data_IF_413820245564
#
_entry.id   IF_413820245564
#
_cell.length_a   1.000
_cell.length_b   1.000
_cell.length_c   1.000
_cell.angle_alpha   90.00
_cell.angle_beta   90.00
_cell.angle_gamma   90.00
#
_symmetry.space_group_name_H-M   'P 1'
#
loop_
_entity.id
_entity.type
_entity.pdbx_description
1 polymer ?
#
# COMPACT_ATOMS: atom_id res chain seq x y z
N UNK A 1 -4.36 -24.62 23.59
CA UNK A 1 -5.67 -25.18 22.72
C UNK A 1 -4.94 -25.24 21.49
N UNK A 2 -4.29 -26.32 20.96
CA UNK A 2 -4.25 -26.85 19.42
C UNK A 2 -5.44 -26.81 18.83
N UNK A 3 -5.99 -25.45 18.19
CA UNK A 3 -7.47 -25.23 17.63
C UNK A 3 -7.62 -26.00 16.21
N UNK A 4 -8.00 -27.07 15.67
CA UNK A 4 -8.92 -27.28 14.66
C UNK A 4 -9.30 -25.84 13.85
N UNK A 5 -8.88 -24.60 13.87
CA UNK A 5 -8.82 -23.76 12.39
C UNK A 5 -8.66 -24.63 11.39
N UNK A 6 -9.34 -24.82 10.57
CA UNK A 6 -8.94 -25.87 9.34
C UNK A 6 -8.56 -25.23 8.29
N UNK A 7 -7.82 -25.67 7.19
CA UNK A 7 -7.02 -25.04 6.23
C UNK A 7 -8.28 -24.25 5.43
N UNK A 8 -9.54 -24.37 5.69
CA UNK A 8 -10.63 -23.74 4.81
C UNK A 8 -10.64 -22.26 5.10
N UNK A 9 -10.44 -21.87 6.91
CA UNK A 9 -10.71 -20.57 6.85
C UNK A 9 -10.13 -19.28 6.94
N UNK A 10 -8.31 -20.29 6.67
CA UNK A 10 -6.91 -19.48 5.80
C UNK A 10 -7.07 -19.90 4.69
N UNK A 11 -7.81 -20.18 3.62
CA UNK A 11 -7.82 -20.39 2.10
C UNK A 11 -7.80 -19.30 1.57
N UNK A 12 -8.51 -18.01 2.32
CA UNK A 12 -8.30 -16.53 1.03
C UNK A 12 -7.03 -16.39 1.83
N UNK A 13 -6.46 -16.31 2.88
CA UNK A 13 -5.26 -15.70 3.35
C UNK A 13 -3.68 -16.40 2.40
N UNK A 14 -4.03 -18.26 1.76
CA UNK A 14 -2.77 -18.20 1.56
C UNK A 14 -3.13 -18.11 0.33
N UNK A 15 -3.97 -18.43 -0.81
CA UNK A 15 -4.28 -18.05 -1.93
C UNK A 15 -3.63 -16.43 -2.41
N UNK A 16 -3.28 -15.54 -1.38
CA UNK A 16 -2.93 -14.26 -1.76
C UNK A 16 -1.35 -14.25 -1.46
N UNK A 17 -0.90 -15.10 -0.39
CA UNK A 17 0.34 -15.54 -0.21
C UNK A 17 1.32 -15.86 -1.64
N UNK A 18 0.11 -16.96 -1.76
CA UNK A 18 0.75 -17.55 -2.87
C UNK A 18 0.87 -16.58 -4.43
N UNK A 19 0.17 -15.38 -4.32
CA UNK A 19 -0.06 -14.19 -5.44
C UNK A 19 1.51 -13.71 -5.55
N UNK A 20 2.15 -14.27 -7.53
CA UNK A 20 3.54 -13.26 -7.84
C UNK A 20 2.94 -11.81 -7.50
N UNK A 21 3.70 -10.94 -6.49
CA UNK A 21 3.33 -9.73 -5.64
C UNK A 21 4.38 -8.74 -6.09
N UNK A 22 4.53 -7.49 -5.76
CA UNK A 22 5.39 -6.57 -6.21
C UNK A 22 6.48 -6.82 -4.78
N UNK A 23 6.42 -7.36 -4.12
CA UNK A 23 7.34 -7.49 -2.57
C UNK A 23 7.63 -6.02 -2.29
N UNK A 24 6.80 -4.97 -2.66
CA UNK A 24 6.90 -3.67 -1.81
C UNK A 24 7.76 -3.56 -0.64
N UNK A 25 6.94 -4.20 0.31
CA UNK A 25 6.80 -3.99 1.64
C UNK A 25 8.16 -5.22 1.91
N UNK A 26 8.36 -5.88 1.80
CA UNK A 26 9.67 -6.80 1.90
C UNK A 26 10.70 -6.18 1.41
N UNK A 27 10.96 -5.65 0.11
CA UNK A 27 11.54 -4.86 -0.10
C UNK A 27 12.06 -3.39 0.57
N UNK A 28 11.00 -2.93 1.42
CA UNK A 28 11.11 -1.51 2.02
C UNK A 28 11.68 -2.00 3.55
N UNK A 29 11.19 -3.18 3.93
CA UNK A 29 11.96 -3.67 5.35
C UNK A 29 13.42 -3.68 5.17
N UNK A 30 13.83 -4.73 3.85
CA UNK A 30 14.85 -4.95 3.93
C UNK A 30 15.84 -3.97 3.53
N UNK A 31 15.55 -2.48 2.51
CA UNK A 31 15.75 -1.20 2.66
C UNK A 31 16.40 -0.64 3.82
N UNK A 32 15.37 -0.46 4.93
CA UNK A 32 15.36 0.25 6.19
C UNK A 32 16.12 -0.48 7.27
N UNK A 33 16.18 -2.14 6.97
CA UNK A 33 16.90 -2.54 8.07
C UNK A 33 19.24 -2.75 7.89
N UNK A 34 19.05 -2.25 6.78
CA UNK A 34 20.72 -1.65 6.50
C UNK A 34 20.43 -0.17 7.36
N UNK A 35 19.64 0.47 7.72
CA UNK A 35 20.54 1.49 8.52
C UNK A 35 19.84 1.28 10.01
N UNK A 36 18.47 0.62 10.35
CA UNK A 36 18.39 0.22 11.46
C UNK A 36 19.10 -0.78 11.91
N UNK A 37 19.64 -1.74 11.18
CA UNK A 37 20.47 -2.83 11.92
C UNK A 37 19.59 -3.72 12.91
N UNK A 38 18.04 -3.98 12.55
CA UNK A 38 17.40 -4.93 13.80
C UNK A 38 18.10 -6.21 13.82
N UNK A 39 17.57 -6.53 15.17
CA UNK A 39 18.42 -8.24 15.18
C UNK A 39 17.26 -9.07 14.61
N UNK A 40 17.94 -10.20 14.26
CA UNK A 40 17.17 -10.97 12.82
C UNK A 40 16.17 -11.79 13.77
N UNK A 41 15.80 -12.05 14.89
CA UNK A 41 14.51 -12.37 15.54
C UNK A 41 13.45 -11.61 15.85
N UNK A 42 14.17 -10.42 15.87
CA UNK A 42 12.90 -9.82 15.78
C UNK A 42 12.57 -9.16 14.74
N UNK A 43 13.84 -9.14 13.65
CA UNK A 43 12.70 -8.42 12.00
C UNK A 43 12.38 -9.80 11.47
N UNK A 44 12.39 -11.40 11.64
CA UNK A 44 11.68 -11.89 11.47
C UNK A 44 10.22 -11.82 12.11
N UNK A 45 9.62 -11.58 13.21
CA UNK A 45 8.52 -11.28 13.93
C UNK A 45 7.62 -9.83 13.51
N UNK A 46 9.03 -8.18 12.81
CA UNK A 46 8.16 -7.60 12.88
C UNK A 46 8.06 -8.27 10.80
N UNK A 47 8.68 -8.93 10.04
CA UNK A 47 8.51 -9.38 8.49
C UNK A 47 6.91 -9.98 8.86
N UNK A 48 6.74 -10.96 9.95
CA UNK A 48 5.73 -11.98 10.12
C UNK A 48 4.16 -10.68 10.29
N UNK A 49 4.58 -9.99 11.06
CA UNK A 49 3.62 -8.74 11.88
C UNK A 49 2.88 -7.95 10.70
N UNK A 50 3.72 -7.76 9.42
CA UNK A 50 3.33 -6.79 8.68
C UNK A 50 2.91 -7.60 7.40
N UNK A 51 3.97 -8.89 6.62
CA UNK A 51 3.82 -9.35 5.71
C UNK A 51 2.04 -10.40 6.48
N UNK A 52 2.01 -10.76 7.19
CA UNK A 52 0.78 -11.50 7.25
C UNK A 52 -0.49 -10.97 8.30
N UNK A 53 0.32 -10.19 8.82
CA UNK A 53 -0.67 -9.76 9.49
C UNK A 53 -1.20 -8.08 8.82
N UNK A 54 -0.82 -7.62 7.58
CA UNK A 54 -0.91 -6.27 7.64
C UNK A 54 -0.61 -6.22 5.75
N UNK A 55 0.22 -6.71 5.21
CA UNK A 55 0.32 -6.14 3.99
C UNK A 55 0.90 -7.23 3.08
N UNK A 56 0.08 -8.67 2.93
CA UNK A 56 0.22 -9.98 1.84
C UNK A 56 -1.06 -10.22 2.08
N UNK A 57 -1.95 -10.00 1.70
CA UNK A 57 -2.29 -8.77 1.65
C UNK A 57 -3.09 -7.85 2.68
N UNK A 58 -3.04 -6.44 2.86
CA UNK A 58 -3.72 -5.73 4.36
C UNK A 58 -5.09 -6.76 4.36
N UNK A 59 -6.11 -6.68 5.42
CA UNK A 59 -7.48 -6.72 6.13
C UNK A 59 -7.71 -6.02 5.04
N UNK A 60 -7.15 -4.65 5.39
CA UNK A 60 -7.72 -3.70 3.94
C UNK A 60 -7.38 -3.94 2.75
N UNK A 61 -6.46 -4.72 2.05
CA UNK A 61 -6.21 -4.85 0.57
C UNK A 61 -7.11 -5.56 0.22
N UNK A 62 -8.03 -6.67 1.06
CA UNK A 62 -9.10 -7.93 0.72
C UNK A 62 -10.64 -7.42 0.68
N UNK A 63 -10.31 -6.19 1.81
CA UNK A 63 -11.72 -5.81 2.38
C UNK A 63 -11.40 -5.12 1.12
N UNK A 64 -10.71 -4.20 0.70
CA UNK A 64 -10.65 -3.17 -0.33
C UNK A 64 -11.11 -3.26 -1.23
N UNK A 65 -10.33 -4.51 -2.40
CA UNK A 65 -11.11 -5.43 -3.49
C UNK A 65 -12.59 -5.76 -3.15
N UNK A 66 -12.92 -5.89 -1.90
CA UNK A 66 -14.86 -5.75 -1.82
C UNK A 66 -15.30 -4.98 -1.71
N UNK A 67 -14.77 -3.64 -1.13
CA UNK A 67 -15.46 -2.30 -1.13
C UNK A 67 -15.06 -1.24 -2.07
N UNK A 68 -14.28 -1.60 -3.05
CA UNK A 68 -14.17 -1.11 -4.68
C UNK A 68 -14.56 -2.22 -5.30
N UNK A 69 -14.97 -3.51 -5.27
CA UNK A 69 -15.96 -4.45 -6.63
C UNK A 69 -14.85 -4.40 -7.26
N UNK A 70 -13.58 -5.04 -7.23
CA UNK A 70 -12.56 -5.18 -7.86
C UNK A 70 -13.15 -6.80 -8.43
N UNK A 71 -12.22 -6.78 -9.87
CA UNK A 71 -12.15 -8.04 -10.28
C UNK A 71 -11.31 -8.75 -10.34
N UNK A 72 -10.06 -8.25 -10.50
CA UNK A 72 -8.50 -8.63 -10.66
C UNK A 72 -7.76 -8.25 -9.65
N UNK A 73 -6.47 -8.95 -9.34
CA UNK A 73 -5.43 -8.59 -8.82
C UNK A 73 -4.23 -9.25 -8.95
N UNK A 74 -3.13 -8.68 -9.54
CA UNK A 74 -2.29 -9.23 -10.12
C UNK A 74 -2.39 -10.53 -11.59
N UNK A 75 -3.34 -10.29 -12.01
CA UNK A 75 -4.02 -10.72 -13.31
C UNK A 75 -4.89 -11.95 -12.99
N UNK A 76 -4.94 -12.44 -11.70
CA UNK A 76 -5.60 -13.52 -11.04
C UNK A 76 -6.83 -12.62 -10.40
N UNK A 77 -7.91 -13.75 -10.61
CA UNK A 77 -9.14 -13.18 -9.84
C UNK A 77 -8.98 -12.93 -8.33
N UNK A 78 -9.94 -11.80 -7.91
CA UNK A 78 -10.28 -11.60 -6.35
C UNK A 78 -10.28 -12.88 -5.64
N UNK A 79 -10.12 -12.96 -3.98
CA UNK A 79 -10.27 -13.74 -3.15
C UNK A 79 -12.09 -13.92 -2.79
N UNK A 80 -12.66 -12.88 -2.75
CA UNK A 80 -14.40 -12.89 -2.61
C UNK A 80 -14.88 -13.14 -3.72
N UNK A 81 -14.12 -13.40 -5.34
CA UNK A 81 -14.77 -14.04 -6.38
C UNK A 81 -14.63 -15.37 -6.41
N UNK A 82 -13.76 -16.24 -5.47
CA UNK A 82 -13.42 -17.72 -5.41
C UNK A 82 -14.16 -18.18 -3.97
N UNK A 83 -13.64 -17.54 -2.85
CA UNK A 83 -14.26 -18.03 -1.59
C UNK A 83 -15.13 -17.33 -1.16
N UNK A 84 -16.15 -16.44 -1.81
CA UNK A 84 -17.31 -15.79 -1.15
C UNK A 84 -16.97 -14.47 -0.58
N UNK A 85 -17.38 -13.74 -0.39
CA UNK A 85 -17.55 -12.23 0.60
C UNK A 85 -17.39 -12.41 1.87
N UNK A 86 -18.19 -13.38 2.30
CA UNK A 86 -18.14 -13.64 4.09
C UNK A 86 -16.76 -14.67 4.48
N UNK A 87 -16.19 -15.25 3.64
CA UNK A 87 -14.80 -16.00 4.30
C UNK A 87 -13.95 -15.30 4.10
N UNK A 88 -13.76 -14.21 3.01
CA UNK A 88 -12.57 -13.22 2.74
C UNK A 88 -12.70 -12.24 3.60
N UNK A 89 -13.84 -11.59 4.14
CA UNK A 89 -13.59 -10.63 5.35
C UNK A 89 -13.34 -11.35 6.60
N UNK A 90 -14.05 -12.88 6.99
CA UNK A 90 -13.22 -13.66 8.32
C UNK A 90 -11.55 -14.01 8.28
N UNK A 91 -11.22 -13.98 6.94
CA UNK A 91 -9.98 -14.16 6.39
C UNK A 91 -9.29 -13.43 6.85
N UNK A 92 -9.70 -12.10 6.06
CA UNK A 92 -9.41 -10.75 6.72
C UNK A 92 -9.32 -10.12 7.80
N UNK A 93 -10.37 -10.57 8.94
CA UNK A 93 -10.01 -10.18 10.39
C UNK A 93 -9.36 -10.89 10.88
N UNK A 94 -9.15 -12.20 10.70
CA UNK A 94 -8.13 -13.40 11.71
C UNK A 94 -6.74 -12.50 11.08
N UNK A 95 -6.18 -12.20 10.01
CA UNK A 95 -5.10 -11.60 9.47
C UNK A 95 -5.13 -10.60 11.22
N UNK A 96 -5.62 -9.41 11.27
CA UNK A 96 -5.53 -8.94 12.27
C UNK A 96 -4.81 -9.27 13.93
N UNK A 97 -5.55 -10.55 13.80
CA UNK A 97 -5.08 -11.31 15.03
C UNK A 97 -3.19 -11.82 15.26
N UNK A 98 -2.79 -11.63 13.94
CA UNK A 98 -0.93 -11.31 13.93
C UNK A 98 -0.85 -10.50 14.60
N UNK A 99 -1.27 -9.60 15.80
CA UNK A 99 -0.93 -8.82 16.02
C UNK A 99 -0.45 -9.33 17.98
N UNK A 100 -0.91 -10.91 17.82
CA UNK A 100 -0.47 -11.56 19.16
C UNK A 100 1.02 -12.15 18.80
N UNK A 101 1.43 -11.64 17.97
CA UNK A 101 3.22 -11.83 17.55
C UNK A 101 3.57 -10.57 18.25
N UNK A 102 3.09 -9.48 18.64
CA UNK A 102 3.36 -8.34 18.90
C UNK A 102 4.68 -8.42 20.34
N UNK A 103 3.95 -9.26 20.91
CA UNK A 103 4.65 -9.28 22.59
C UNK A 103 5.95 -10.03 22.43
N UNK A 104 6.31 -10.38 21.46
CA UNK A 104 7.66 -11.49 20.92
C UNK A 104 8.88 -9.86 20.69
N UNK A 105 8.28 -8.83 20.58
CA UNK A 105 9.08 -7.62 20.23
C UNK A 105 9.67 -7.46 21.61
N UNK A 106 9.19 -7.91 22.32
CA UNK A 106 9.66 -7.10 23.91
C UNK A 106 9.49 -5.80 24.32
N UNK A 107 8.93 -5.36 23.88
CA UNK A 107 8.21 -3.62 23.88
C UNK A 107 6.69 -3.36 24.02
N UNK A 108 6.06 -2.88 24.90
CA UNK A 108 4.41 -3.11 25.47
C UNK A 108 4.33 -1.92 23.91
N UNK A 109 5.18 -0.71 23.99
CA UNK A 109 4.50 0.28 22.92
C UNK A 109 4.80 -0.13 21.39
N UNK A 110 4.98 -1.66 21.04
CA UNK A 110 4.48 -2.47 19.76
C UNK A 110 2.96 -2.37 19.64
N UNK A 111 2.37 -2.38 20.48
CA UNK A 111 0.81 -2.42 20.79
C UNK A 111 0.20 -0.69 20.58
N UNK A 112 0.81 -0.14 21.11
CA UNK A 112 -0.01 1.20 20.70
C UNK A 112 0.48 2.13 19.82
N UNK A 113 1.93 1.53 18.67
CA UNK A 113 1.97 2.18 17.47
C UNK A 113 1.49 1.31 17.00
N UNK A 114 0.82 0.19 16.63
CA UNK A 114 -0.18 -0.87 15.99
C UNK A 114 -1.66 -0.23 15.63
N UNK A 115 -1.66 -0.03 17.12
CA UNK A 115 -3.43 0.44 17.20
C UNK A 115 -3.46 2.03 16.52
N UNK A 116 -2.64 2.69 16.94
CA UNK A 116 -2.23 4.38 16.35
C UNK A 116 -2.44 4.21 15.01
N UNK A 117 -1.49 3.37 14.47
CA UNK A 117 -1.27 3.10 12.58
C UNK A 117 -2.73 2.55 12.13
N UNK A 118 -3.34 2.20 12.60
CA UNK A 118 -4.96 1.79 12.96
C UNK A 118 -6.27 2.47 12.65
N UNK A 119 -5.92 3.30 14.13
CA UNK A 119 -7.16 3.93 14.03
C UNK A 119 -7.35 5.26 13.28
N UNK A 120 -6.22 5.50 12.58
CA UNK A 120 -6.11 6.48 11.46
C UNK A 120 -6.40 5.88 10.03
N UNK A 121 -5.59 4.39 10.02
CA UNK A 121 -5.81 3.91 8.51
C UNK A 121 -7.54 3.60 8.28
N UNK A 122 -8.30 3.17 9.02
CA UNK A 122 -9.50 3.35 8.95
C UNK A 122 -10.25 4.34 8.71
N UNK A 123 -10.21 5.59 9.23
CA UNK A 123 -10.60 6.92 8.75
C UNK A 123 -10.12 7.66 7.29
N UNK A 124 -9.12 7.07 6.75
CA UNK A 124 -8.95 7.15 5.61
C UNK A 124 -9.05 6.73 4.72
N UNK A 125 -9.69 5.13 4.88
CA UNK A 125 -10.48 4.15 3.99
C UNK A 125 -11.85 4.78 4.05
N UNK A 126 -12.47 5.04 4.78
CA UNK A 126 -13.82 5.41 4.81
C UNK A 126 -13.89 7.13 4.51
N UNK A 127 -13.51 7.92 4.49
CA UNK A 127 -13.37 8.88 3.50
C UNK A 127 -13.09 8.49 1.88
N UNK A 128 -12.70 7.75 1.78
CA UNK A 128 -12.07 7.54 -0.07
C UNK A 128 -13.53 6.78 -0.02
N UNK A 129 -13.80 6.18 0.61
CA UNK A 129 -15.30 5.39 -0.01
C UNK A 129 -16.25 6.05 0.18
N UNK A 130 -16.57 6.95 1.01
CA UNK A 130 -17.58 8.32 1.42
C UNK A 130 -17.15 9.10 0.49
N UNK A 131 -16.50 9.44 -0.23
CA UNK A 131 -16.30 11.26 -1.17
C UNK A 131 -16.74 10.02 -2.89
N UNK A 132 -16.20 8.79 -3.04
CA UNK A 132 -16.61 7.46 -4.24
C UNK A 132 -17.94 7.70 -3.88
N UNK A 133 -18.54 7.08 -3.34
CA UNK A 133 -20.14 6.56 -2.90
C UNK A 133 -20.99 8.08 -3.25
N UNK A 134 -20.41 9.61 -2.33
CA UNK A 134 -21.20 10.67 -2.24
C UNK A 134 -20.77 11.42 -3.94
N UNK A 135 -19.91 10.81 -4.76
CA UNK A 135 -19.69 11.49 -5.89
C UNK A 135 -18.40 13.17 -5.40
N UNK A 136 -17.85 13.00 -4.36
CA UNK A 136 -17.50 14.29 -4.32
C UNK A 136 -16.26 14.34 -4.35
N UNK A 137 -15.45 15.09 -5.60
CA UNK A 137 -14.44 15.40 -5.91
C UNK A 137 -13.51 16.22 -4.55
N UNK A 138 -12.53 15.31 -4.24
CA UNK A 138 -11.84 16.51 -2.84
C UNK A 138 -10.72 17.67 -3.27
N UNK A 139 -10.59 18.75 -2.18
CA UNK A 139 -9.23 19.21 -2.81
C UNK A 139 -8.12 18.55 -3.20
N UNK A 140 -7.27 18.60 -3.58
CA UNK A 140 -5.62 18.48 -3.27
C UNK A 140 -5.41 18.04 -2.43
N UNK A 141 -5.16 19.23 -1.42
CA UNK A 141 -4.63 18.73 0.25
C UNK A 141 -5.37 17.54 0.95
N UNK A 142 -6.73 17.77 0.39
CA UNK A 142 -7.90 16.80 1.11
C UNK A 142 -7.77 15.12 0.51
N UNK A 143 -6.84 15.54 -0.15
CA UNK A 143 -6.65 13.99 -0.91
C UNK A 143 -5.28 13.93 -0.49
N UNK A 144 -4.18 14.45 -0.48
CA UNK A 144 -2.37 13.91 0.01
C UNK A 144 -3.02 13.59 1.29
N UNK A 145 -4.08 14.30 2.22
CA UNK A 145 -4.27 13.95 3.53
C UNK A 145 -4.77 12.76 3.95
N UNK A 146 -5.99 12.23 3.03
CA UNK A 146 -6.09 10.86 2.63
C UNK A 146 -5.26 10.31 2.62
N UNK A 147 -4.83 10.32 1.10
CA UNK A 147 -3.45 9.52 0.60
C UNK A 147 -2.77 9.08 2.09
N UNK A 148 -2.17 10.12 2.34
CA UNK A 148 -0.92 10.09 4.31
C UNK A 148 -1.60 9.17 5.07
N UNK A 149 -2.85 9.03 5.25
CA UNK A 149 -3.66 8.23 6.24
C UNK A 149 -3.94 7.05 5.43
N UNK A 150 -3.86 6.67 4.78
CA UNK A 150 -4.36 5.22 4.07
C UNK A 150 -2.80 4.34 3.69
N UNK A 151 -2.19 4.38 2.55
CA UNK A 151 -1.00 4.26 2.24
C UNK A 151 0.01 4.13 3.13
N UNK A 152 0.64 5.18 3.64
CA UNK A 152 1.57 5.84 4.16
C UNK A 152 1.24 5.26 5.69
N UNK A 153 0.50 4.90 6.36
CA UNK A 153 0.39 4.27 7.46
C UNK A 153 0.81 2.99 7.69
N UNK A 154 0.91 1.93 6.25
CA UNK A 154 1.19 0.97 6.06
C UNK A 154 2.73 0.46 6.50
N UNK A 155 3.82 1.29 5.54
CA UNK A 155 4.88 1.72 5.48
C UNK A 155 5.23 2.42 6.90
N UNK A 156 4.80 3.41 7.66
CA UNK A 156 5.15 4.07 8.47
C UNK A 156 4.65 2.89 9.72
N UNK A 157 3.61 2.11 9.79
CA UNK A 157 3.91 1.04 10.74
C UNK A 157 4.41 -0.17 10.90
N UNK A 158 5.02 -0.32 9.30
CA UNK A 158 7.00 -1.05 9.49
C UNK A 158 7.78 -0.48 9.91
N UNK A 159 8.20 0.48 9.73
CA UNK A 159 9.26 1.37 9.77
C UNK A 159 9.57 1.79 11.20
N UNK A 160 8.77 2.44 12.08
CA UNK A 160 7.70 2.27 13.88
C UNK A 160 8.32 1.54 14.30
N UNK A 161 7.93 0.53 14.28
CA UNK A 161 8.24 -1.47 14.41
C UNK A 161 9.97 -1.53 14.59
N UNK A 162 10.61 -1.64 13.32
CA UNK A 162 11.18 -1.05 12.98
C UNK A 162 12.49 -0.39 14.07
N UNK A 163 12.12 0.79 14.15
CA UNK A 163 12.87 1.89 14.54
C UNK A 163 12.99 1.43 16.09
N UNK A 164 11.66 1.25 16.68
CA UNK A 164 10.74 0.03 18.28
C UNK A 164 12.54 -0.59 18.68
N UNK A 165 12.66 -1.69 17.47
CA UNK A 165 13.72 -2.88 17.56
C UNK A 165 14.94 -2.23 17.47
N UNK A 166 15.63 -0.85 17.20
CA UNK A 166 16.60 -0.91 16.73
C UNK A 166 17.36 -0.08 17.90
N UNK A 167 18.24 0.42 17.76
CA UNK A 167 19.33 0.85 18.65
C UNK A 167 19.55 2.39 17.55
N UNK A 168 19.04 2.62 16.87
CA UNK A 168 19.37 4.23 15.92
C UNK A 168 18.34 5.04 16.27
N UNK A 169 18.75 5.96 16.96
CA UNK A 169 17.58 7.72 17.19
C UNK A 169 16.98 7.90 16.22
N UNK A 170 17.93 7.95 15.00
CA UNK A 170 17.35 8.30 13.98
C UNK A 170 15.74 8.38 13.26
N UNK A 171 15.16 8.96 13.05
CA UNK A 171 13.60 9.29 13.13
C UNK A 171 13.33 9.22 11.41
N UNK A 172 12.63 8.17 10.71
CA UNK A 172 12.81 8.02 9.40
C UNK A 172 11.23 7.68 8.95
N UNK A 173 10.39 8.51 10.10
CA UNK A 173 9.12 8.37 9.79
C UNK A 173 8.84 9.87 8.59
N UNK A 174 9.29 10.79 8.33
CA UNK A 174 9.03 11.79 7.64
C UNK A 174 9.25 11.58 6.31
N UNK A 175 10.55 10.55 6.13
CA UNK A 175 11.12 9.94 4.77
C UNK A 175 9.79 8.86 4.20
N UNK A 176 9.21 7.83 4.90
CA UNK A 176 8.49 7.14 4.86
C UNK A 176 6.92 7.60 4.43
N UNK A 177 6.55 9.15 5.50
CA UNK A 177 5.12 9.65 5.02
C UNK A 177 5.34 9.92 3.44
N UNK A 178 6.56 10.60 2.69
CA UNK A 178 7.05 11.05 1.60
C UNK A 178 6.96 10.25 0.79
N UNK A 179 7.46 8.73 0.96
CA UNK A 179 7.29 7.77 0.01
C UNK A 179 5.89 6.82 -0.21
N UNK A 180 5.27 6.73 0.49
CA UNK A 180 3.48 6.12 0.98
C UNK A 180 2.96 7.51 -0.25
N UNK A 181 3.52 8.50 -0.03
CA UNK A 181 2.34 9.81 -0.46
C UNK A 181 3.13 9.31 -2.30
N UNK A 182 4.23 8.97 -2.65
CA UNK A 182 4.49 9.18 -3.90
C UNK A 182 4.48 8.00 -4.73
N UNK A 183 4.32 6.61 -3.56
CA UNK A 183 4.01 5.65 -4.44
C UNK A 183 2.26 5.21 -4.83
N UNK A 184 1.25 6.17 -3.96
CA UNK A 184 0.06 6.00 -4.11
C UNK A 184 -0.22 6.66 -5.16
N UNK A 185 0.31 8.15 -5.79
CA UNK A 185 0.12 8.67 -6.92
C UNK A 185 0.81 8.16 -7.86
N UNK A 186 1.96 7.74 -8.00
CA UNK A 186 2.30 6.74 -9.16
C UNK A 186 1.33 5.84 -9.26
N UNK A 187 1.18 5.33 -8.36
CA UNK A 187 -0.11 3.95 -8.73
C UNK A 187 -1.07 4.48 -9.23
N UNK A 188 -1.92 5.61 -8.99
CA UNK A 188 -3.14 5.76 -9.59
C UNK A 188 -2.59 6.95 -11.42
N UNK A 189 -1.39 7.12 -11.70
CA UNK A 189 -0.66 7.76 -12.99
C UNK A 189 -0.54 6.32 -13.92
N UNK A 190 -0.06 5.14 -13.00
CA UNK A 190 0.15 4.42 -13.95
C UNK A 190 -0.97 3.16 -14.29
N UNK A 191 -2.19 3.66 -13.51
CA UNK A 191 -3.17 2.79 -13.84
C UNK A 191 -4.19 3.50 -15.21
N UNK A 192 -3.57 4.78 -15.47
CA UNK A 192 -4.12 5.49 -16.27
C UNK A 192 -3.06 5.10 -17.90
N UNK A 193 -2.02 5.66 -17.47
CA UNK A 193 -0.91 5.69 -18.73
C UNK A 193 -0.39 4.42 -19.07
N UNK A 194 -0.20 3.28 -18.66
CA UNK A 194 0.42 2.23 -18.36
C UNK A 194 -0.54 0.99 -18.97
N UNK A 195 -0.68 1.15 -20.47
CA UNK A 195 -1.03 -0.02 -20.97
C UNK A 195 -0.89 -1.52 -20.23
N UNK A 196 0.58 -1.65 -20.35
CA UNK A 196 1.16 -2.68 -19.06
C UNK A 196 0.80 -3.41 -17.87
N UNK A 197 0.33 -2.02 -17.08
CA UNK A 197 0.49 -2.07 -15.71
C UNK A 197 -1.27 -2.34 -15.53
N UNK A 198 -2.26 -1.67 -16.71
CA UNK A 198 -3.64 -1.95 -16.54
C UNK A 198 -3.60 -3.09 -17.19
N UNK A 199 -3.12 -4.36 -17.72
CA UNK A 199 -3.38 -5.88 -17.48
C UNK A 199 -3.07 -5.89 -16.31
N UNK A 200 -2.73 -5.84 -15.37
CA UNK A 200 -2.32 -6.65 -14.08
C UNK A 200 -3.65 -6.20 -13.38
N UNK A 201 -4.90 -5.34 -13.32
CA UNK A 201 -5.62 -4.68 -12.44
C UNK A 201 -7.06 -4.54 -13.35
N UNK A 202 -6.61 -3.95 -14.49
CA UNK A 202 -7.66 -4.18 -15.19
C UNK A 202 -7.44 -2.20 -15.98
N UNK A 203 -7.88 -1.86 -17.13
CA UNK A 203 -7.06 -0.67 -17.50
C UNK A 203 -8.48 0.56 -17.20
N UNK A 204 -7.94 1.56 -16.69
CA UNK A 204 -8.70 2.51 -15.85
C UNK A 204 -9.71 1.94 -14.51
N UNK A 205 -9.63 0.91 -14.51
CA UNK A 205 -10.11 0.55 -12.72
C UNK A 205 -10.37 1.59 -11.90
N UNK A 206 -9.66 2.64 -11.74
CA UNK A 206 -9.91 3.59 -10.93
C UNK A 206 -10.85 4.38 -11.46
N UNK A 207 -10.84 4.63 -12.78
CA UNK A 207 -11.98 5.39 -13.51
C UNK A 207 -13.44 4.67 -13.52
N UNK A 208 -13.19 3.78 -13.45
CA UNK A 208 -14.50 2.27 -13.20
C UNK A 208 -14.73 2.21 -11.85
N UNK A 209 -14.17 2.34 -10.55
CA UNK A 209 -14.44 2.44 -9.25
C UNK A 209 -15.11 3.70 -9.34
N UNK A 210 -14.60 5.36 -9.11
CA UNK A 210 -15.16 6.30 -9.04
C UNK A 210 -16.77 6.44 -9.89
N UNK A 211 -17.21 5.81 -11.34
CA UNK A 211 -18.20 5.53 -11.44
C UNK A 211 -18.95 4.78 -11.57
N UNK A 212 -19.62 4.65 -9.71
CA UNK A 212 -20.21 3.42 -9.54
C UNK A 212 -21.84 4.08 -9.68
N UNK A 213 -22.10 4.69 -10.21
CA UNK A 213 -23.59 4.85 -10.60
C UNK A 213 -24.08 4.90 -11.85
N UNK A 214 -23.03 4.83 -13.30
CA UNK A 214 -22.80 4.47 -14.23
C UNK A 214 -22.21 3.13 -14.64
N UNK A 215 -22.16 2.23 -13.46
CA UNK A 215 -21.71 0.99 -13.52
C UNK A 215 -22.81 -0.14 -14.05
N UNK A 216 -24.32 0.17 -13.07
CA UNK A 216 -25.41 -0.44 -14.13
C UNK A 216 -26.19 -0.42 -15.64
N UNK A 217 -24.86 0.09 -16.15
CA UNK A 217 -25.29 0.51 -17.77
C UNK A 217 -23.55 1.03 -18.68
N UNK A 218 -22.88 0.62 -18.25
CA UNK A 218 -21.62 0.66 -19.13
C UNK A 218 -20.51 0.18 -18.13
N UNK A 219 -20.05 -1.22 -19.47
CA UNK A 219 -18.72 -1.32 -19.16
C UNK A 219 -17.54 -0.99 -19.85
N UNK A 220 -17.57 0.06 -20.44
CA UNK A 220 -17.24 0.67 -22.07
C UNK A 220 -15.79 1.19 -21.89
N UNK A 221 -15.24 0.11 -22.28
CA UNK A 221 -13.71 0.55 -22.64
C UNK A 221 -13.66 2.38 -23.33
N UNK A 222 -14.37 2.62 -24.45
CA UNK A 222 -14.65 3.67 -24.78
C UNK A 222 -14.90 4.65 -23.71
N UNK A 223 -15.45 4.65 -22.72
CA UNK A 223 -15.39 5.71 -21.74
C UNK A 223 -14.49 6.26 -20.62
N UNK A 224 -13.59 4.82 -20.69
CA UNK A 224 -12.19 5.10 -19.96
C UNK A 224 -11.40 5.74 -21.01
N UNK A 225 -11.29 5.70 -21.86
CA UNK A 225 -10.63 5.60 -23.26
C UNK A 225 -11.12 7.40 -23.69
N UNK A 226 -12.02 7.60 -23.07
CA UNK A 226 -12.32 8.99 -23.26
C UNK A 226 -11.96 9.87 -22.25
N UNK A 227 -12.81 9.29 -21.24
CA UNK A 227 -11.90 10.04 -19.70
C UNK A 227 -10.27 10.19 -19.60
N UNK A 228 -9.59 9.35 -20.27
CA UNK A 228 -8.36 9.23 -20.49
C UNK A 228 -7.73 10.60 -20.95
N UNK A 229 -8.51 10.37 -22.58
CA UNK A 229 -8.06 11.81 -23.53
C UNK A 229 -8.51 13.02 -22.93
N UNK A 230 -9.28 13.13 -22.33
CA UNK A 230 -10.04 14.16 -21.62
C UNK A 230 -8.72 14.80 -20.58
N UNK A 231 -8.48 14.24 -19.59
CA UNK A 231 -7.71 14.11 -18.39
C UNK A 231 -6.51 14.47 -19.49
N UNK A 232 -6.08 14.02 -20.07
CA UNK A 232 -4.62 14.32 -21.34
C UNK A 232 -4.88 15.68 -21.61
N UNK A 233 -5.73 16.07 -22.28
CA UNK A 233 -6.19 17.23 -22.59
C UNK A 233 -6.15 18.75 -21.95
N UNK A 234 -6.41 17.88 -20.54
CA UNK A 234 -6.18 18.90 -19.37
C UNK A 234 -5.30 19.49 -18.89
N UNK A 235 -4.02 18.60 -19.20
CA UNK A 235 -2.35 18.70 -18.92
C UNK A 235 -2.47 17.80 -17.35
N UNK A 236 -3.30 17.37 -16.71
CA UNK A 236 -3.49 16.76 -15.31
C UNK A 236 -2.38 15.43 -15.38
N UNK A 237 -2.48 14.84 -16.26
CA UNK A 237 -0.89 14.07 -16.30
C UNK A 237 0.34 14.53 -16.34
N UNK A 238 0.55 15.80 -17.02
CA UNK A 238 1.88 16.63 -17.06
C UNK A 238 1.90 17.43 -15.36
N UNK A 239 0.67 17.81 -14.67
CA UNK A 239 0.78 18.22 -12.97
C UNK A 239 1.21 17.02 -12.33
N UNK A 240 0.66 15.81 -12.13
CA UNK A 240 0.82 14.77 -11.56
C UNK A 240 2.55 14.21 -12.10
N UNK A 241 3.15 14.39 -13.39
CA UNK A 241 4.59 13.88 -13.45
C UNK A 241 5.21 14.61 -12.63
N UNK A 242 4.84 16.42 -12.87
CA UNK A 242 5.96 17.41 -11.88
C UNK A 242 5.69 17.09 -10.15
N UNK A 243 4.56 16.94 -9.78
CA UNK A 243 4.21 16.70 -8.47
C UNK A 243 5.32 15.59 -7.96
N UNK A 244 5.19 14.39 -8.66
CA UNK A 244 5.92 13.19 -8.76
C UNK A 244 7.81 13.33 -8.67
N UNK A 245 8.08 14.18 -9.52
CA UNK A 245 9.61 14.85 -9.72
C UNK A 245 10.13 15.80 -8.69
N UNK A 246 8.68 15.78 -8.04
CA UNK A 246 9.28 17.00 -6.79
C UNK A 246 9.17 16.41 -5.73
N UNK A 247 8.48 15.73 -5.34
CA UNK A 247 8.10 14.89 -4.04
C UNK A 247 9.29 13.93 -4.37
N UNK A 248 10.17 13.40 -5.53
CA UNK A 248 11.24 12.26 -5.49
C UNK A 248 12.20 13.13 -5.03
N UNK A 249 12.71 14.45 -5.64
CA UNK A 249 13.49 15.03 -5.34
C UNK A 249 13.66 15.00 -3.40
N UNK A 250 12.49 15.55 -2.91
CA UNK A 250 12.25 16.02 -1.67
C UNK A 250 12.88 14.22 -0.55
N UNK A 251 11.96 13.53 -1.57
CA UNK A 251 12.55 11.78 -0.76
C UNK A 251 13.92 11.96 -1.07
N UNK A 252 14.56 11.98 -1.96
CA UNK A 252 16.21 12.05 -2.06
C UNK A 252 16.80 12.75 -1.18
N UNK A 253 16.85 14.19 -1.29
CA UNK A 253 17.40 14.86 -0.36
C UNK A 253 17.24 14.15 1.48
N UNK A 254 16.30 14.13 1.77
CA UNK A 254 15.61 13.39 2.68
C UNK A 254 16.75 12.12 3.19
N UNK A 255 16.74 11.27 2.40
CA UNK A 255 17.87 10.25 2.53
C UNK A 255 18.86 10.48 2.27
N UNK A 256 19.81 11.30 1.91
CA UNK A 256 20.93 11.84 1.83
C UNK A 256 21.33 12.32 2.91
N UNK A 257 20.37 12.86 3.75
CA UNK A 257 20.40 13.95 5.43
C UNK A 257 20.80 12.46 6.00
N UNK A 258 20.28 11.47 5.66
CA UNK A 258 19.92 10.08 6.51
C UNK A 258 21.05 9.00 6.36
N UNK A 259 21.33 9.28 5.26
CA UNK A 259 22.85 8.70 4.75
C UNK A 259 24.00 8.96 6.00
N UNK A 260 25.18 7.86 6.17
CA UNK A 260 26.38 8.57 6.69
C UNK A 260 27.63 8.84 5.43
N UNK A 261 27.32 8.67 4.54
CA UNK A 261 27.82 8.46 3.73
C UNK A 261 28.59 7.39 2.97
N UNK A 262 28.08 6.22 3.58
CA UNK A 262 28.38 4.51 3.40
C UNK A 262 28.46 4.46 2.49
N UNK A 263 29.13 3.43 1.25
CA UNK A 263 28.46 2.22 0.40
C UNK A 263 27.54 1.74 0.41
N UNK A 264 27.24 1.54 1.76
CA UNK A 264 25.90 0.79 2.13
C UNK A 264 24.54 1.58 1.78
N UNK A 265 24.56 3.13 1.92
CA UNK A 265 23.67 3.95 2.25
C UNK A 265 23.49 3.98 0.03
N UNK A 266 24.27 4.12 -0.82
CA UNK A 266 24.42 3.81 -2.26
C UNK A 266 23.12 2.79 -2.53
N UNK A 267 23.70 1.68 -1.95
CA UNK A 267 22.36 1.05 -2.22
C UNK A 267 21.04 1.14 -1.73
N UNK A 268 20.49 1.31 -0.63
CA UNK A 268 19.59 1.87 0.08
C UNK A 268 18.98 2.49 -0.45
N UNK A 269 19.26 3.77 -0.93
CA UNK A 269 19.24 4.94 -2.02
C UNK A 269 18.70 4.43 -3.06
N UNK A 270 19.54 3.54 -4.02
CA UNK A 270 19.04 2.89 -5.42
C UNK A 270 17.79 1.56 -4.97
N UNK A 271 17.67 1.45 -4.06
CA UNK A 271 16.84 0.38 -3.72
C UNK A 271 15.11 1.14 -3.61
N UNK A 272 15.03 2.18 -2.50
CA UNK A 272 14.29 3.03 -1.90
C UNK A 272 13.81 4.28 -3.60
N UNK A 273 14.77 4.34 -4.40
CA UNK A 273 14.29 4.94 -5.89
C UNK A 273 14.22 4.14 -6.54
N UNK A 274 14.31 2.71 -6.90
CA UNK A 274 13.95 1.98 -7.60
C UNK A 274 12.17 1.34 -7.44
N UNK A 275 11.80 1.59 -6.17
CA UNK A 275 10.42 1.65 -6.09
C UNK A 275 9.47 2.48 -6.23
N UNK A 276 9.97 4.01 -6.45
CA UNK A 276 9.51 5.02 -7.01
C UNK A 276 9.75 5.76 -8.16
N UNK A 277 10.68 5.21 -8.89
CA UNK A 277 10.89 5.25 -9.98
C UNK A 277 9.47 4.80 -11.41
N UNK A 278 9.69 5.67 -12.09
CA UNK A 278 8.63 5.60 -13.29
C UNK A 278 9.04 4.71 -14.48
N UNK A 279 9.52 3.43 -14.06
CA UNK A 279 10.20 2.54 -15.22
C UNK A 279 8.35 1.73 -15.54
N UNK A 280 8.76 1.40 -17.02
CA UNK A 280 8.11 0.50 -17.24
C UNK A 280 7.07 1.47 -18.65
N UNK A 281 6.80 2.83 -18.79
CA UNK A 281 6.45 3.37 -19.88
C UNK A 281 6.67 3.50 -21.30
N UNK A 282 7.64 3.25 -21.23
CA UNK A 282 8.41 2.83 -23.11
C UNK A 282 7.49 1.67 -23.55
#
# INVERSE_FOLDING_TARGET
MKTCISPLSRAPLTYLLDLPGKNVQSKLISAFNQWLKIPEDKLDVIKRIIIIGLAVPTPTLRIDDIQDSSKLRCKLPVPHSIFGIGQTINAANYALLAQQELPKLGDAHAFEILTEELLYLHPGQGMDIYRRDASICPTEEKYFTMVSNQTGRLFRLAVKLMQLASESDKDYVPLVNVLGVIFLIRDDYLNLQCGRYAKNKGFGKDLTEALQYPKQRTTDMDVNLFATRYIQSARSFQHCLRTLIELTAKATAMMENVADGRSKDIEVMNHLSGMIALEGCG
#
